data_IF_297614351147
#
_entry.id   IF_297614351147
#
_cell.length_a   1.000
_cell.length_b   1.000
_cell.length_c   1.000
_cell.angle_alpha   90.00
_cell.angle_beta   90.00
_cell.angle_gamma   90.00
#
_symmetry.space_group_name_H-M   'P 1'
#
loop_
_entity.id
_entity.type
_entity.pdbx_description
1 polymer ?
#
# COMPACT_ATOMS: atom_id res chain seq x y z
N UNK A 1 0.79 7.99 -20.75
CA UNK A 1 -0.17 8.23 -20.91
C UNK A 1 -1.12 7.04 -20.69
N UNK A 2 -1.92 7.39 -19.37
CA UNK A 2 -2.52 6.16 -19.11
C UNK A 2 -4.12 6.85 -19.54
N UNK A 3 -4.54 6.36 -20.80
CA UNK A 3 -6.09 6.65 -21.24
C UNK A 3 -7.05 5.32 -21.15
N UNK A 4 -8.31 6.05 -21.53
CA UNK A 4 -9.32 4.80 -21.35
C UNK A 4 -8.89 3.29 -22.08
N UNK A 5 -7.86 3.46 -22.57
CA UNK A 5 -7.95 1.92 -23.63
C UNK A 5 -6.56 1.40 -22.32
N UNK A 6 -6.11 2.32 -21.67
CA UNK A 6 -4.95 1.37 -20.60
C UNK A 6 -5.79 0.66 -19.97
N UNK A 7 -6.50 0.92 -18.92
CA UNK A 7 -7.00 0.09 -18.03
C UNK A 7 -8.31 -0.66 -18.46
N UNK A 8 -8.78 -0.71 -20.18
CA UNK A 8 -9.26 -1.71 -20.74
C UNK A 8 -8.16 -2.87 -21.20
N UNK A 9 -7.35 -2.44 -21.37
CA UNK A 9 -6.40 -3.75 -21.77
C UNK A 9 -5.79 -4.24 -20.20
N UNK A 10 -5.73 -3.60 -19.18
CA UNK A 10 -5.09 -4.29 -17.99
C UNK A 10 -6.56 -4.71 -17.61
N UNK A 11 -7.98 -4.23 -17.92
CA UNK A 11 -9.25 -5.29 -17.38
C UNK A 11 -9.23 -6.57 -18.25
N UNK A 12 -8.95 -6.51 -19.65
CA UNK A 12 -9.44 -7.59 -20.61
C UNK A 12 -7.87 -8.63 -20.29
N UNK A 13 -6.94 -8.34 -19.48
CA UNK A 13 -6.09 -9.57 -19.08
C UNK A 13 -6.19 -9.58 -17.86
N UNK A 14 -6.49 -9.03 -17.24
CA UNK A 14 -6.70 -9.55 -15.32
C UNK A 14 -7.59 -9.18 -14.62
N UNK A 15 -9.08 -8.95 -15.79
CA UNK A 15 -10.46 -9.34 -14.81
C UNK A 15 -10.51 -8.67 -13.73
N UNK A 16 -11.62 -9.22 -12.80
CA UNK A 16 -11.39 -8.91 -11.53
C UNK A 16 -10.55 -8.53 -10.51
N UNK A 17 -9.33 -8.57 -10.88
CA UNK A 17 -8.34 -8.19 -10.29
C UNK A 17 -8.32 -6.80 -10.44
N UNK A 18 -8.79 -5.96 -11.04
CA UNK A 18 -8.85 -4.66 -11.61
C UNK A 18 -9.85 -4.09 -10.83
N UNK A 19 -9.91 -3.82 -9.85
CA UNK A 19 -11.37 -3.44 -9.16
C UNK A 19 -11.68 -1.96 -9.13
N UNK A 20 -10.75 -1.13 -9.37
CA UNK A 20 -11.10 0.48 -9.27
C UNK A 20 -10.37 0.86 -11.07
N UNK A 21 -10.32 2.13 -11.48
CA UNK A 21 -10.20 3.21 -11.67
C UNK A 21 -10.58 4.89 -11.56
N UNK A 22 -9.17 5.43 -11.59
CA UNK A 22 -9.84 7.10 -11.87
C UNK A 22 -8.36 7.75 -12.47
N UNK A 23 -8.45 7.73 -13.99
CA UNK A 23 -7.86 8.23 -14.59
C UNK A 23 -7.58 9.83 -14.95
N UNK A 24 -8.81 10.50 -14.65
CA UNK A 24 -8.68 12.33 -14.30
C UNK A 24 -8.33 12.74 -13.62
N UNK A 25 -7.55 11.89 -12.43
CA UNK A 25 -7.46 13.02 -11.48
C UNK A 25 -5.64 13.62 -11.48
N UNK A 26 -5.51 13.90 -11.30
CA UNK A 26 -3.87 14.70 -11.33
C UNK A 26 -2.36 13.48 -11.05
N UNK A 27 -2.97 12.74 -10.13
CA UNK A 27 -2.29 11.31 -10.06
C UNK A 27 -3.15 10.29 -10.53
N UNK A 28 -3.12 9.98 -10.99
CA UNK A 28 -4.19 8.39 -12.11
C UNK A 28 -3.89 7.60 -11.42
N UNK A 29 -4.50 6.94 -10.93
CA UNK A 29 -4.47 5.50 -10.36
C UNK A 29 -5.28 4.55 -10.54
N UNK A 30 -5.14 3.08 -10.50
CA UNK A 30 -5.61 1.85 -10.46
C UNK A 30 -5.78 1.34 -9.24
N UNK A 31 -7.01 0.54 -8.85
CA UNK A 31 -7.09 -0.26 -7.98
C UNK A 31 -6.80 -1.66 -8.13
N UNK A 32 -6.33 -2.57 -7.19
CA UNK A 32 -5.51 -3.86 -7.61
C UNK A 32 -5.73 -4.57 -6.43
N UNK A 33 -7.13 -5.84 -7.08
CA UNK A 33 -6.96 -6.93 -5.86
C UNK A 33 -5.51 -7.04 -5.16
N UNK A 34 -5.76 -7.47 -4.01
CA UNK A 34 -4.29 -8.05 -3.38
C UNK A 34 -3.49 -9.22 -4.08
N UNK A 35 -4.29 -10.35 -4.46
CA UNK A 35 -3.75 -11.48 -5.44
C UNK A 35 -3.87 -11.47 -6.61
N UNK A 36 -3.88 -10.34 -7.14
CA UNK A 36 -3.77 -9.48 -8.08
C UNK A 36 -2.06 -8.81 -8.25
N UNK A 37 -1.91 -8.57 -7.26
CA UNK A 37 -1.01 -7.25 -7.06
C UNK A 37 0.40 -7.72 -8.05
N UNK A 38 0.68 -8.70 -7.12
CA UNK A 38 2.56 -8.94 -8.33
C UNK A 38 2.11 -9.81 -9.71
N UNK A 39 0.83 -10.10 -10.26
CA UNK A 39 1.36 -10.53 -11.83
C UNK A 39 0.88 -8.61 -12.62
N UNK A 40 0.38 -7.83 -11.75
CA UNK A 40 -0.31 -6.98 -12.42
C UNK A 40 1.39 -5.70 -12.36
N UNK A 41 1.92 -5.70 -11.15
CA UNK A 41 3.23 -4.58 -10.99
C UNK A 41 4.16 -5.77 -12.21
N UNK A 42 4.06 -7.04 -12.13
CA UNK A 42 5.05 -7.75 -13.20
C UNK A 42 4.83 -7.15 -14.70
N UNK A 43 3.33 -7.62 -15.51
CA UNK A 43 3.48 -7.07 -16.07
C UNK A 43 3.92 -5.79 -16.73
N UNK A 44 2.74 -4.61 -16.04
CA UNK A 44 3.44 -3.23 -15.61
C UNK A 44 5.25 -2.56 -15.74
N UNK A 45 5.83 -3.57 -15.32
CA UNK A 45 7.26 -3.46 -15.61
C UNK A 45 7.57 -3.92 -16.89
N UNK A 46 7.56 -5.50 -17.44
CA UNK A 46 7.83 -5.65 -18.33
C UNK A 46 7.06 -5.60 -19.66
N UNK A 47 6.26 -4.98 -19.78
CA UNK A 47 5.44 -4.84 -20.69
C UNK A 47 6.21 -3.47 -21.40
N UNK A 48 6.57 -3.51 -22.54
CA UNK A 48 7.59 -2.73 -23.24
C UNK A 48 6.84 -0.98 -23.69
N UNK A 49 5.66 -1.24 -23.42
CA UNK A 49 4.96 0.06 -24.24
C UNK A 49 4.76 0.64 -22.77
N UNK A 50 4.82 -0.01 -21.49
CA UNK A 50 4.43 0.51 -20.03
C UNK A 50 6.05 0.93 -19.30
N UNK A 51 6.68 -0.32 -19.40
CA UNK A 51 7.93 -0.42 -18.85
C UNK A 51 8.15 0.51 -17.58
N UNK A 52 7.28 0.51 -16.29
CA UNK A 52 7.31 0.98 -15.30
C UNK A 52 8.59 0.32 -14.50
N UNK A 53 9.62 0.64 -14.91
CA UNK A 53 10.56 0.38 -14.68
C UNK A 53 11.61 0.82 -12.90
N UNK A 54 10.53 1.98 -12.46
CA UNK A 54 10.88 1.89 -11.12
C UNK A 54 9.49 2.19 -10.14
N UNK A 55 10.27 2.02 -9.12
CA UNK A 55 8.66 2.63 -8.09
C UNK A 55 9.47 3.81 -7.26
N UNK A 56 9.15 4.59 -7.19
CA UNK A 56 9.44 5.89 -5.92
C UNK A 56 9.23 5.72 -5.11
N UNK A 57 8.12 4.99 -4.54
CA UNK A 57 7.85 5.03 -3.21
C UNK A 57 6.52 4.13 -2.59
N UNK A 58 6.04 3.31 -1.55
CA UNK A 58 5.01 2.67 -1.44
C UNK A 58 4.54 3.27 0.27
N UNK A 59 3.33 3.48 0.34
CA UNK A 59 2.97 4.30 1.73
C UNK A 59 2.07 3.51 2.13
N UNK A 60 1.85 3.76 2.76
CA UNK A 60 0.72 2.99 3.79
C UNK A 60 -0.15 3.94 4.47
N UNK A 61 -1.72 3.76 4.20
CA UNK A 61 -2.55 5.08 4.49
C UNK A 61 -3.67 4.21 5.73
N UNK A 62 -4.05 4.44 6.63
CA UNK A 62 -4.81 4.36 7.54
C UNK A 62 -6.41 5.50 7.73
N UNK A 63 -7.52 4.46 6.89
CA UNK A 63 -8.62 5.52 6.41
C UNK A 63 -9.53 4.96 8.47
N UNK A 64 -9.14 5.50 8.98
CA UNK A 64 -10.00 5.88 9.87
C UNK A 64 -9.95 7.24 10.85
N UNK A 65 -12.07 7.12 10.98
CA UNK A 65 -12.33 8.31 11.66
C UNK A 65 -11.86 8.20 13.17
N UNK A 66 -11.48 9.05 14.19
CA UNK A 66 -11.44 8.15 15.77
C UNK A 66 -12.46 9.50 16.43
N UNK A 67 -12.99 10.24 15.49
CA UNK A 67 -14.13 11.02 15.78
C UNK A 67 -15.52 10.93 15.24
N UNK A 68 -16.54 9.92 16.08
CA UNK A 68 -17.95 9.16 15.87
C UNK A 68 -18.47 10.35 14.86
N UNK A 69 -18.83 11.81 15.08
CA UNK A 69 -19.92 12.40 14.52
C UNK A 69 -18.45 12.34 13.03
N UNK A 70 -17.68 12.57 12.44
CA UNK A 70 -16.62 12.28 11.38
C UNK A 70 -16.77 11.07 10.32
N UNK A 71 -16.92 9.98 11.70
CA UNK A 71 -17.23 8.80 10.95
C UNK A 71 -18.41 8.63 10.65
N UNK A 72 -19.73 9.53 11.05
CA UNK A 72 -20.88 9.29 10.58
C UNK A 72 -21.05 10.10 9.41
N UNK A 73 -20.13 10.77 8.77
CA UNK A 73 -20.52 11.14 7.77
C UNK A 73 -19.97 11.05 6.83
N UNK A 74 -18.78 9.99 6.92
CA UNK A 74 -17.56 9.31 5.75
C UNK A 74 -18.77 8.67 4.80
N UNK A 75 -17.87 9.22 3.41
CA UNK A 75 -18.29 8.10 2.17
C UNK A 75 -17.85 7.01 2.19
N UNK A 76 -16.64 6.61 3.14
CA UNK A 76 -15.74 5.62 3.29
C UNK A 76 -16.11 4.61 4.17
N UNK A 77 -15.59 2.85 4.68
CA UNK A 77 -15.68 2.57 5.61
C UNK A 77 -14.21 2.32 6.13
N UNK A 78 -13.79 2.36 7.18
CA UNK A 78 -12.10 2.11 7.83
C UNK A 78 -11.87 0.89 7.28
N UNK A 79 -10.73 1.19 6.55
CA UNK A 79 -9.64 0.54 6.07
C UNK A 79 -8.48 0.98 5.36
N UNK A 80 -7.20 -0.18 5.47
CA UNK A 80 -5.94 0.31 5.30
C UNK A 80 -5.54 0.44 3.50
N UNK A 81 -4.73 1.25 2.80
CA UNK A 81 -4.45 1.54 1.63
C UNK A 81 -2.79 1.31 1.50
N UNK A 82 -2.69 0.80 0.97
CA UNK A 82 -1.10 0.37 0.35
C UNK A 82 -0.76 1.04 -1.01
N UNK A 83 -0.23 2.04 -1.39
CA UNK A 83 0.08 2.77 -2.56
C UNK A 83 1.36 3.28 -3.47
N UNK A 84 1.31 2.42 -4.29
CA UNK A 84 2.36 2.48 -4.67
C UNK A 84 2.53 3.49 -6.21
N UNK A 85 4.11 3.98 -5.97
CA UNK A 85 3.94 5.50 -6.79
C UNK A 85 4.86 4.25 -8.16
N UNK A 86 4.60 4.38 -9.27
CA UNK A 86 5.28 4.26 -10.47
C UNK A 86 5.53 4.43 -11.46
N UNK A 87 7.02 4.50 -12.09
CA UNK A 87 7.33 5.48 -12.80
C UNK A 87 7.67 4.70 -14.11
N UNK A 88 8.18 5.64 -15.28
CA UNK A 88 8.79 4.78 -16.23
C UNK A 88 9.96 5.99 -16.68
N UNK A 89 11.11 5.50 -16.49
CA UNK A 89 12.27 6.37 -17.03
C UNK A 89 12.39 6.45 -18.41
N UNK A 90 11.87 5.49 -19.04
CA UNK A 90 11.54 5.43 -21.04
C UNK A 90 10.71 6.14 -21.11
N UNK A 91 9.30 6.13 -20.83
CA UNK A 91 8.32 6.78 -21.15
C UNK A 91 8.15 7.81 -21.10
N UNK A 92 8.98 8.24 -19.48
CA UNK A 92 8.50 9.80 -18.63
C UNK A 92 6.71 9.67 -18.32
N UNK A 93 6.15 8.69 -17.88
CA UNK A 93 4.90 8.60 -17.87
C UNK A 93 4.74 8.12 -16.27
N UNK A 94 4.02 8.31 -15.00
CA UNK A 94 3.85 7.99 -14.06
C UNK A 94 2.46 7.48 -13.36
N UNK A 95 2.27 6.37 -12.90
CA UNK A 95 0.74 5.79 -12.23
C UNK A 95 0.56 5.49 -11.04
N UNK A 96 -0.26 5.24 -10.39
CA UNK A 96 -0.34 5.14 -9.17
C UNK A 96 -1.48 3.47 -8.75
N UNK A 97 -0.40 2.75 -8.13
CA UNK A 97 -1.75 1.44 -7.87
C UNK A 97 -2.04 1.77 -6.36
N UNK A 98 -3.09 1.42 -5.95
CA UNK A 98 -3.45 1.16 -4.84
C UNK A 98 -4.59 -0.32 -4.48
N UNK A 99 -3.89 -0.70 -3.24
CA UNK A 99 -4.43 -1.91 -2.66
C UNK A 99 -5.10 -1.64 -1.45
N UNK A 100 -6.47 -2.12 -1.80
CA UNK A 100 -7.55 -1.95 -0.31
C UNK A 100 -7.36 -2.82 0.74
N UNK A 101 -7.30 -2.39 2.02
CA UNK A 101 -6.87 -3.78 2.78
C UNK A 101 -8.19 -3.59 3.97
N UNK A 102 -8.40 -4.71 4.54
CA UNK A 102 -8.93 -4.32 6.00
C UNK A 102 -8.16 -3.82 6.97
N UNK A 103 -8.55 -2.87 7.76
CA UNK A 103 -7.73 -2.46 9.02
C UNK A 103 -7.06 -3.57 9.69
N UNK A 104 -7.46 -4.36 9.71
CA UNK A 104 -7.53 -5.95 10.62
C UNK A 104 -7.75 -7.09 9.95
N UNK A 105 -6.48 -7.89 9.47
CA UNK A 105 -6.99 -9.32 9.42
C UNK A 105 -8.10 -10.10 10.13
N UNK A 106 -9.31 -10.28 9.40
CA UNK A 106 -10.41 -11.11 9.54
C UNK A 106 -10.83 -10.23 10.56
N UNK A 107 -11.08 -9.00 10.69
CA UNK A 107 -11.62 -7.93 11.52
C UNK A 107 -11.12 -8.38 12.90
N UNK A 108 -9.77 -8.65 13.47
CA UNK A 108 -9.51 -8.72 14.87
C UNK A 108 -8.75 -8.10 14.88
N UNK A 109 -8.32 -6.85 15.99
CA UNK A 109 -7.61 -6.08 16.32
C UNK A 109 -5.99 -7.05 16.88
N UNK A 110 -5.06 -6.32 16.22
CA UNK A 110 -3.63 -6.77 16.22
C UNK A 110 -3.72 -8.10 15.12
N UNK A 111 -4.47 -8.60 14.56
CA UNK A 111 -4.18 -9.31 13.63
C UNK A 111 -3.59 -8.39 12.12
N UNK A 112 -2.79 -8.23 11.29
CA UNK A 112 -2.30 -7.50 10.41
C UNK A 112 -2.67 -7.76 9.20
N UNK A 113 -3.37 -6.72 8.10
CA UNK A 113 -3.86 -7.34 6.68
C UNK A 113 -2.53 -7.41 6.27
N UNK A 114 -2.94 -8.36 5.24
CA UNK A 114 -1.51 -8.94 4.35
C UNK A 114 -1.76 -8.78 2.72
N UNK A 115 -0.83 -8.01 2.41
CA UNK A 115 -0.43 -8.44 1.11
C UNK A 115 0.32 -8.67 0.23
N UNK A 116 0.63 -9.38 -1.10
CA UNK A 116 1.88 -9.60 -1.44
C UNK A 116 2.90 -9.15 -1.62
N UNK A 117 4.04 -8.95 -1.13
CA UNK A 117 5.06 -8.35 -1.36
C UNK A 117 6.13 -8.56 -3.22
N UNK A 118 6.00 -6.69 -3.83
CA UNK A 118 7.07 -6.68 -4.71
C UNK A 118 8.47 -6.68 -4.67
N UNK A 119 9.11 -6.68 -3.92
CA UNK A 119 10.38 -6.78 -3.90
C UNK A 119 11.04 -7.58 -4.64
N UNK A 120 10.52 -8.65 -4.81
CA UNK A 120 11.43 -9.71 -6.29
C UNK A 120 10.81 -8.70 -7.72
N UNK A 121 10.45 -7.76 -7.43
CA UNK A 121 9.91 -7.28 -9.30
C UNK A 121 10.75 -5.73 -8.98
N UNK A 122 10.98 -4.63 -7.53
CA UNK A 122 11.68 -3.50 -7.70
C UNK A 122 12.15 -3.68 -6.77
N UNK A 123 13.38 -3.67 -6.47
CA UNK A 123 14.98 -3.45 -5.31
C UNK A 123 14.63 -2.36 -4.02
N UNK A 124 13.75 -1.70 -4.95
CA UNK A 124 13.34 -0.52 -3.86
C UNK A 124 12.21 -0.76 -3.08
N UNK A 125 11.43 -1.54 -3.35
CA UNK A 125 10.34 -2.23 -2.26
C UNK A 125 10.68 -2.56 -1.29
N UNK A 126 11.80 -3.64 -0.82
CA UNK A 126 12.65 -3.99 0.40
C UNK A 126 12.32 -3.05 1.14
N UNK A 127 12.53 -1.96 0.84
CA UNK A 127 12.64 -0.70 2.10
C UNK A 127 11.35 -0.12 2.73
N UNK A 128 11.21 0.50 1.52
CA UNK A 128 9.86 0.55 1.53
C UNK A 128 8.52 -0.33 1.99
N UNK A 129 8.41 -1.42 1.89
CA UNK A 129 7.78 -2.49 2.45
C UNK A 129 8.07 -2.88 4.07
N UNK A 130 9.23 -2.68 4.39
CA UNK A 130 9.53 -2.67 5.63
C UNK A 130 9.13 -1.26 6.50
N UNK A 131 8.83 -0.31 5.68
CA UNK A 131 8.70 1.11 6.56
C UNK A 131 7.20 0.62 6.59
N UNK A 132 6.20 0.41 5.59
CA UNK A 132 4.68 0.12 5.87
C UNK A 132 4.73 -0.34 6.75
N UNK A 133 5.47 -1.72 6.97
CA UNK A 133 5.16 -3.03 7.69
C UNK A 133 5.40 -2.44 9.58
N UNK A 134 6.47 -1.93 9.67
CA UNK A 134 6.72 -1.34 10.88
C UNK A 134 5.79 -0.06 10.75
N UNK A 135 5.65 1.19 10.41
CA UNK A 135 4.80 2.07 10.49
C UNK A 135 3.16 2.15 10.53
N UNK A 136 3.12 1.53 9.53
CA UNK A 136 1.53 1.13 9.32
C UNK A 136 0.78 0.22 9.67
N UNK A 137 1.25 -1.03 9.71
CA UNK A 137 1.19 -2.31 10.58
C UNK A 137 0.59 -3.13 9.18
N UNK A 138 1.20 -3.61 8.22
CA UNK A 138 0.65 -4.36 6.92
C UNK A 138 1.81 -5.47 7.04
N UNK A 139 0.72 -6.47 7.01
CA UNK A 139 1.88 -7.38 6.36
C UNK A 139 2.12 -7.58 5.27
N UNK A 140 3.71 -8.04 4.59
CA UNK A 140 4.14 -8.28 3.51
C UNK A 140 4.33 -9.77 3.02
N UNK A 141 3.50 -10.75 2.34
CA UNK A 141 4.09 -12.01 2.40
C UNK A 141 4.79 -12.72 1.72
N UNK A 142 5.61 -12.98 2.00
CA UNK A 142 6.91 -13.80 0.56
C UNK A 142 8.18 -12.64 0.61
N UNK A 143 8.24 -11.27 1.57
CA UNK A 143 9.49 -10.12 1.52
C UNK A 143 10.20 -11.30 2.43
N UNK A 144 11.85 -11.17 1.71
CA UNK A 144 12.49 -11.63 2.15
C UNK A 144 13.19 -11.59 2.98
N UNK A 145 13.17 -10.32 4.23
CA UNK A 145 13.48 -9.86 5.35
C UNK A 145 12.42 -9.21 6.02
N UNK A 146 11.66 -9.31 6.34
CA UNK A 146 10.71 -8.67 6.48
C UNK A 146 10.77 -8.28 8.10
N UNK A 147 11.18 -7.06 8.22
CA UNK A 147 11.22 -6.80 10.21
C UNK A 147 11.28 -5.16 9.80
N UNK A 148 10.97 -5.23 11.51
CA UNK A 148 11.11 -3.64 12.17
C UNK A 148 12.51 -2.90 11.50
N UNK A 149 12.53 -1.60 11.27
CA UNK A 149 13.27 -0.69 10.42
C UNK A 149 13.97 1.02 11.51
N UNK A 150 12.29 1.16 11.48
CA UNK A 150 12.35 2.56 12.35
C UNK A 150 12.25 2.41 13.57
N UNK A 151 11.15 1.78 13.96
CA UNK A 151 10.65 1.16 15.58
C UNK A 151 12.06 0.33 15.85
N UNK A 152 12.31 0.24 17.38
CA UNK A 152 13.22 -1.11 18.26
C UNK A 152 12.21 -2.03 17.61
N UNK A 153 13.10 -3.35 18.14
CA UNK A 153 12.32 -4.40 17.82
C UNK A 153 10.90 -5.19 18.99
N UNK A 154 11.34 -4.30 20.33
CA UNK A 154 10.54 -4.24 20.88
C UNK A 154 9.16 -3.35 21.23
N UNK A 155 9.65 -2.55 20.38
CA UNK A 155 8.10 -1.45 20.12
C UNK A 155 6.82 -1.97 19.82
N UNK A 156 5.59 -1.69 20.77
CA UNK A 156 5.10 -2.03 20.53
C UNK A 156 3.88 -1.11 20.02
N UNK A 157 3.25 -1.74 18.83
CA UNK A 157 2.13 -1.08 17.82
C UNK A 157 2.53 -0.38 16.78
N UNK A 158 2.28 0.30 16.14
CA UNK A 158 2.21 1.14 14.23
C UNK A 158 1.75 2.37 14.56
N UNK A 159 3.01 3.10 15.02
CA UNK A 159 2.92 4.55 15.11
C UNK A 159 1.98 5.41 13.53
N UNK A 160 2.40 4.86 12.95
CA UNK A 160 1.29 5.43 11.86
C UNK A 160 -0.49 4.89 11.63
N UNK A 161 -0.63 4.55 12.28
CA UNK A 161 -2.36 4.09 12.54
C UNK A 161 -2.98 5.22 13.40
N UNK A 162 -4.10 5.51 13.20
CA UNK A 162 -5.10 6.69 13.77
C UNK A 162 -5.17 6.43 14.80
N UNK A 163 -5.47 4.65 15.41
CA UNK A 163 -5.91 4.68 16.81
C UNK A 163 -4.72 3.73 17.99
N UNK A 164 -3.15 5.24 17.36
CA UNK A 164 -2.24 4.25 18.01
C UNK A 164 -2.10 5.37 18.75
N UNK A 165 -1.66 4.44 20.14
CA UNK A 165 -1.60 5.37 21.45
C UNK A 165 -0.01 5.57 21.82
N UNK A 166 0.20 6.75 22.23
CA UNK A 166 1.95 6.79 22.22
C UNK A 166 2.08 6.11 23.61
N UNK A 167 2.96 5.46 24.05
CA UNK A 167 3.31 5.04 25.18
C UNK A 167 3.86 5.95 26.17
N UNK A 168 3.31 6.11 27.41
CA UNK A 168 3.47 6.98 28.44
C UNK A 168 4.87 7.02 28.45
N UNK A 169 5.77 5.46 28.72
CA UNK A 169 7.04 5.22 29.46
C UNK A 169 7.70 3.93 28.41
N UNK A 170 9.18 4.58 27.85
CA UNK A 170 9.52 3.61 26.99
C UNK A 170 10.88 3.07 27.93
N UNK A 171 11.40 2.16 28.34
CA UNK A 171 12.72 1.80 29.13
C UNK A 171 13.32 2.42 30.01
N UNK A 172 11.92 3.05 31.09
CA UNK A 172 12.27 3.95 32.25
C UNK A 172 12.02 5.24 31.78
N UNK A 173 12.02 5.77 30.38
CA UNK A 173 12.21 6.92 30.01
C UNK A 173 10.48 7.66 29.78
N UNK A 174 10.32 8.28 30.24
CA UNK A 174 8.42 8.69 30.30
C UNK A 174 8.71 10.39 29.30
N UNK A 175 7.50 9.87 28.53
CA UNK A 175 7.45 10.88 27.27
C UNK A 175 6.91 12.26 27.98
N UNK A 176 6.40 12.96 27.09
CA UNK A 176 6.14 14.57 27.77
C UNK A 176 4.28 14.20 27.27
#
# INVERSE_FOLDING_TARGET
MAGPTFVDQLKAKFGDKIAGANLENIDPWIEVAPEGLVAVCRYLRDEPTLAFDFLNCISGVDYLHTDEKKAAKSEWQPHTEVVYHLFSMRHKHSLVLKVILPRWKNDKPGELPEVPSVSGIWSTADWHEREVYDLSGVYFTGHPNLRRILCPEDWVGHPLRKDYEMPLEYHGIRGR
#
